data_IF_183948870434
#
_entry.id   IF_183948870434
#
_cell.length_a   1.000
_cell.length_b   1.000
_cell.length_c   1.000
_cell.angle_alpha   90.00
_cell.angle_beta   90.00
_cell.angle_gamma   90.00
#
_symmetry.space_group_name_H-M   'P 1'
#
loop_
_entity.id
_entity.type
_entity.pdbx_description
1 polymer ?
#
# COMPACT_ATOMS: atom_id res chain seq x y z
N UNK A 1 -3.29 -1.63 6.20
CA UNK A 1 -2.81 -3.17 5.90
C UNK A 1 -1.30 -2.80 6.18
N UNK A 2 -0.27 -2.82 5.63
CA UNK A 2 0.94 -2.35 5.54
C UNK A 2 1.24 -1.55 7.02
N UNK A 3 0.30 0.00 7.02
CA UNK A 3 1.14 0.57 8.53
C UNK A 3 0.65 -0.10 9.60
N UNK A 4 -0.49 -0.56 9.18
CA UNK A 4 -0.56 -1.69 10.67
C UNK A 4 0.26 -2.52 11.22
N UNK A 5 0.59 -3.02 10.21
CA UNK A 5 1.50 -4.44 10.04
C UNK A 5 3.47 -3.59 10.84
N UNK A 6 3.71 -2.30 10.25
CA UNK A 6 5.07 -1.94 10.75
C UNK A 6 4.43 -1.18 11.91
N UNK A 7 3.29 -0.90 12.33
CA UNK A 7 3.07 -0.20 13.84
C UNK A 7 3.46 -1.94 14.45
N UNK A 8 2.81 -2.62 14.59
CA UNK A 8 2.55 -4.02 15.07
C UNK A 8 4.01 -4.39 15.18
N UNK A 9 4.56 -4.92 13.93
CA UNK A 9 5.85 -5.84 14.27
C UNK A 9 7.10 -4.87 14.77
N UNK A 10 6.83 -3.89 14.31
CA UNK A 10 8.39 -3.03 14.17
C UNK A 10 8.71 -1.57 14.76
N UNK A 11 7.18 -1.33 15.73
CA UNK A 11 6.69 -0.43 16.75
C UNK A 11 6.86 1.19 15.85
N UNK A 12 5.75 1.15 14.78
CA UNK A 12 5.85 2.17 14.39
C UNK A 12 5.66 2.37 12.48
N UNK A 13 4.77 3.12 12.10
CA UNK A 13 4.96 3.85 11.05
C UNK A 13 6.01 3.91 10.11
N UNK A 14 7.14 4.68 10.81
CA UNK A 14 8.40 5.05 10.28
C UNK A 14 9.26 3.69 10.31
N UNK A 15 8.70 2.74 10.30
CA UNK A 15 9.46 1.22 9.91
C UNK A 15 9.01 0.80 8.59
N UNK A 16 7.59 1.49 7.40
CA UNK A 16 7.11 1.35 6.75
C UNK A 16 8.45 1.96 5.50
N UNK A 17 8.62 0.84 4.27
CA UNK A 17 9.33 1.23 3.34
C UNK A 17 8.39 1.37 2.18
N UNK A 18 7.76 2.72 1.80
CA UNK A 18 6.92 2.31 0.51
C UNK A 18 7.21 2.63 -0.94
N UNK A 19 7.34 1.64 -1.73
CA UNK A 19 7.43 2.14 -3.54
C UNK A 19 6.96 2.16 -4.25
N UNK A 20 6.07 2.74 -4.93
CA UNK A 20 5.43 2.89 -6.17
C UNK A 20 5.71 2.26 -7.05
N UNK A 21 5.60 1.29 -7.42
CA UNK A 21 6.18 0.42 -8.47
C UNK A 21 5.86 0.72 -10.06
N UNK A 22 4.56 1.55 -10.13
CA UNK A 22 4.07 2.54 -11.51
C UNK A 22 5.17 3.40 -11.37
N UNK A 23 6.38 3.71 -10.97
CA UNK A 23 7.40 4.52 -11.47
C UNK A 23 8.62 4.01 -12.20
N UNK A 24 8.26 2.53 -11.99
CA UNK A 24 9.68 1.59 -12.64
C UNK A 24 8.98 0.96 -13.71
N UNK A 25 8.34 1.70 -14.63
CA UNK A 25 7.97 0.81 -15.96
C UNK A 25 8.55 0.63 -16.98
N UNK A 26 9.61 1.28 -16.72
CA UNK A 26 11.13 0.97 -17.99
C UNK A 26 12.17 0.13 -17.49
N UNK A 27 13.14 -0.35 -18.23
CA UNK A 27 13.86 -1.34 -17.79
C UNK A 27 14.81 -0.78 -17.05
N UNK A 28 15.34 0.79 -17.61
CA UNK A 28 16.64 0.98 -17.06
C UNK A 28 15.93 1.40 -15.30
N UNK A 29 14.89 1.69 -15.20
CA UNK A 29 14.62 2.26 -13.44
C UNK A 29 14.71 0.96 -12.90
N UNK A 30 15.70 -0.18 -12.84
CA UNK A 30 16.19 -0.68 -12.03
C UNK A 30 17.02 -0.35 -11.18
N UNK A 31 17.87 0.13 -12.09
CA UNK A 31 19.20 0.76 -11.93
C UNK A 31 18.78 2.26 -10.66
N UNK A 32 17.66 2.84 -10.58
CA UNK A 32 17.25 3.67 -9.47
C UNK A 32 16.71 2.91 -8.23
N UNK A 33 16.09 1.71 -8.32
CA UNK A 33 15.40 0.65 -7.27
C UNK A 33 17.30 0.37 -6.27
N UNK A 34 18.04 -0.51 -7.25
CA UNK A 34 19.02 -0.99 -6.37
C UNK A 34 20.33 -0.61 -6.72
N UNK A 35 20.26 0.40 -7.27
CA UNK A 35 21.34 1.32 -7.61
C UNK A 35 21.70 1.37 -8.64
N UNK A 36 22.79 2.15 -10.19
CA UNK A 36 23.72 1.88 -10.92
C UNK A 36 24.87 1.32 -10.65
N UNK A 37 25.26 0.38 -11.64
CA UNK A 37 26.34 -0.38 -12.12
C UNK A 37 27.50 0.35 -12.12
N UNK A 38 28.56 0.44 -12.17
CA UNK A 38 30.26 0.77 -12.23
C UNK A 38 29.74 1.67 -13.70
N UNK A 39 30.28 2.72 -14.15
CA UNK A 39 29.90 3.17 -15.34
C UNK A 39 29.17 4.03 -16.13
N UNK A 40 27.65 3.65 -15.28
CA UNK A 40 26.30 4.13 -15.47
C UNK A 40 25.87 5.76 -14.39
N UNK A 41 25.37 6.47 -15.30
CA UNK A 41 24.90 7.90 -14.20
C UNK A 41 24.22 7.80 -13.20
N UNK A 42 24.60 8.02 -12.20
CA UNK A 42 23.63 7.70 -10.62
C UNK A 42 24.36 5.98 -10.06
N UNK A 43 26.03 6.30 -10.35
CA UNK A 43 27.20 5.51 -9.80
C UNK A 43 27.57 5.65 -8.29
N UNK A 44 27.19 4.73 -7.07
CA UNK A 44 27.33 4.99 -5.99
C UNK A 44 26.30 6.06 -4.91
N UNK A 45 25.32 6.65 -5.83
CA UNK A 45 24.63 7.36 -5.01
C UNK A 45 23.85 5.98 -4.27
N UNK A 46 23.37 4.59 -4.46
CA UNK A 46 22.67 3.41 -3.85
C UNK A 46 21.38 3.91 -4.33
N UNK A 47 20.86 2.71 -4.58
CA UNK A 47 19.41 2.31 -5.06
C UNK A 47 18.12 2.51 -3.64
N UNK A 48 17.67 3.58 -4.54
CA UNK A 48 15.93 3.91 -3.04
C UNK A 48 15.76 2.59 -2.45
N UNK A 49 15.51 1.49 -3.02
CA UNK A 49 15.00 0.17 -2.15
C UNK A 49 15.99 0.04 -1.33
N UNK A 50 17.38 -0.34 -1.87
CA UNK A 50 18.60 -0.95 -1.24
C UNK A 50 19.00 -0.13 -0.11
N UNK A 51 18.93 1.32 -0.38
CA UNK A 51 19.24 2.01 0.78
C UNK A 51 18.68 2.14 2.07
N UNK A 52 17.16 2.14 1.78
CA UNK A 52 15.95 2.24 2.41
C UNK A 52 15.83 1.02 3.79
N UNK A 53 16.36 -0.37 2.84
CA UNK A 53 16.36 -1.52 3.59
C UNK A 53 17.85 -1.25 4.73
N UNK A 54 18.92 -1.03 4.62
CA UNK A 54 20.06 -0.84 4.54
C UNK A 54 19.74 -0.44 6.07
N UNK A 55 18.98 1.02 5.81
CA UNK A 55 19.05 2.00 7.02
C UNK A 55 17.78 1.11 7.93
N UNK A 56 17.45 0.53 7.42
CA UNK A 56 15.70 0.30 8.19
C UNK A 56 15.68 -1.58 7.79
N UNK A 57 16.56 -2.11 8.46
CA UNK A 57 16.28 -4.04 8.80
C UNK A 57 15.58 -4.59 8.58
N UNK A 58 14.97 -4.06 9.44
CA UNK A 58 13.47 -4.37 10.50
C UNK A 58 12.30 -3.58 10.06
N UNK A 59 11.72 -3.87 8.88
CA UNK A 59 10.81 -2.96 8.06
C UNK A 59 9.73 -3.86 7.40
N UNK A 60 8.55 -2.91 6.97
CA UNK A 60 7.51 -3.42 6.25
C UNK A 60 7.94 -2.96 4.97
N UNK A 61 8.45 -3.75 3.78
CA UNK A 61 8.34 -3.19 2.75
C UNK A 61 7.06 -3.32 1.74
N UNK A 62 6.39 -1.94 1.43
CA UNK A 62 5.44 -1.79 0.80
C UNK A 62 5.56 -1.86 -0.90
N UNK A 63 6.00 -2.66 -1.49
CA UNK A 63 5.50 -2.54 -3.47
C UNK A 63 4.07 -2.63 -4.00
N UNK A 64 4.09 -1.06 -4.03
CA UNK A 64 2.39 -0.51 -4.56
C UNK A 64 2.30 -1.05 -5.68
N UNK A 65 1.41 -1.26 -6.70
CA UNK A 65 0.90 -1.07 -8.04
C UNK A 65 1.69 -2.40 -8.78
N UNK A 66 2.12 -3.48 -8.19
CA UNK A 66 3.57 -4.04 -8.85
C UNK A 66 2.91 -4.68 -10.25
N UNK A 67 1.38 -4.98 -10.64
CA UNK A 67 1.50 -5.30 -12.34
C UNK A 67 1.94 -3.69 -13.23
N UNK A 68 2.46 -2.97 -12.55
CA UNK A 68 2.51 -1.94 -13.26
C UNK A 68 4.23 -1.92 -13.95
N UNK A 69 4.85 -2.63 -13.11
CA UNK A 69 6.48 -2.73 -12.77
C UNK A 69 6.52 -3.15 -14.30
N UNK A 70 8.30 -2.98 -14.74
CA UNK A 70 9.04 -3.49 -15.57
C UNK A 70 9.33 -4.84 -15.38
N UNK A 71 9.06 -6.05 -16.10
CA UNK A 71 9.62 -7.34 -15.84
C UNK A 71 10.79 -7.30 -14.93
N UNK A 72 12.10 -6.98 -15.98
CA UNK A 72 13.18 -6.35 -14.54
C UNK A 72 13.60 -6.39 -13.51
N UNK A 73 12.35 -4.81 -13.43
CA UNK A 73 12.18 -4.90 -11.82
C UNK A 73 11.79 -6.42 -11.03
N UNK A 74 10.60 -6.75 -11.68
CA UNK A 74 10.45 -8.39 -10.73
C UNK A 74 11.16 -9.31 -10.94
N UNK A 75 12.52 -9.42 -11.45
CA UNK A 75 13.19 -9.95 -11.50
C UNK A 75 14.30 -10.03 -10.68
N UNK A 76 14.09 -8.78 -10.31
CA UNK A 76 15.47 -8.26 -9.29
C UNK A 76 14.71 -8.63 -7.81
N UNK A 77 13.71 -8.89 -8.04
CA UNK A 77 13.14 -9.27 -6.24
C UNK A 77 13.20 -10.91 -6.08
N UNK A 78 13.72 -11.74 -7.07
CA UNK A 78 13.83 -13.58 -6.93
C UNK A 78 14.61 -13.69 -6.43
N UNK A 79 15.93 -12.89 -6.12
CA UNK A 79 16.92 -13.57 -5.36
C UNK A 79 16.60 -13.05 -3.47
N UNK A 80 15.63 -11.92 -3.44
CA UNK A 80 15.39 -11.39 -2.22
C UNK A 80 13.91 -12.70 -1.24
N UNK A 81 13.51 -12.98 -2.57
CA UNK A 81 12.51 -14.46 -2.12
C UNK A 81 12.92 -15.53 -1.94
N UNK A 82 14.22 -15.52 -2.35
CA UNK A 82 14.44 -17.07 -2.30
C UNK A 82 15.49 -17.62 -1.42
N UNK A 83 16.79 -16.07 -1.48
CA UNK A 83 17.78 -15.85 -0.41
C UNK A 83 17.80 -14.72 0.63
N UNK A 84 16.86 -14.54 0.77
CA UNK A 84 16.53 -12.73 1.73
C UNK A 84 17.70 -11.80 1.18
N UNK A 85 17.93 -11.64 0.05
CA UNK A 85 19.12 -11.10 -0.22
C UNK A 85 18.89 -10.29 -1.68
N UNK A 86 19.73 -8.97 -1.75
CA UNK A 86 18.98 -7.88 -2.97
C UNK A 86 21.02 -7.45 -3.14
N UNK A 87 21.75 -7.47 -4.10
CA UNK A 87 23.07 -7.10 -4.75
C UNK A 87 22.58 -5.71 -5.06
N UNK A 88 23.19 -4.68 -3.89
CA UNK A 88 23.29 -3.39 -4.98
C UNK A 88 23.92 -2.96 -6.27
N UNK A 89 23.64 -1.91 -6.58
CA UNK A 89 24.46 -1.55 -7.74
C UNK A 89 26.21 -1.14 -7.82
N UNK A 90 26.52 -1.45 -6.63
CA UNK A 90 27.80 -1.37 -6.37
C UNK A 90 28.76 -2.93 -6.48
N UNK A 91 27.63 -3.84 -5.77
CA UNK A 91 27.80 -5.28 -5.65
C UNK A 91 28.00 -5.96 -3.84
N UNK A 92 27.44 -5.02 -3.27
CA UNK A 92 27.43 -4.40 -1.98
C UNK A 92 26.34 -5.82 -1.22
N UNK A 93 26.27 -6.90 -0.89
CA UNK A 93 24.98 -7.49 -0.15
C UNK A 93 23.91 -6.64 0.27
N UNK A 94 22.59 -6.34 0.73
CA UNK A 94 21.23 -6.49 1.37
C UNK A 94 20.39 -6.81 1.65
N UNK A 95 20.54 -7.01 3.29
CA UNK A 95 19.44 -8.50 3.79
C UNK A 95 18.64 -8.04 4.25
N UNK A 96 17.54 -8.69 3.51
CA UNK A 96 15.79 -8.68 3.46
C UNK A 96 15.33 -9.44 4.16
N UNK A 97 16.14 -10.40 5.23
CA UNK A 97 15.41 -11.59 5.93
C UNK A 97 14.56 -11.00 7.07
N UNK A 98 15.28 -10.05 7.65
CA UNK A 98 14.08 -9.55 8.63
C UNK A 98 12.85 -8.33 8.35
N UNK A 99 12.66 -8.90 6.89
CA UNK A 99 11.78 -7.57 6.21
C UNK A 99 10.41 -8.57 5.75
N UNK A 100 9.02 -7.56 6.10
CA UNK A 100 7.36 -8.21 5.77
C UNK A 100 7.24 -7.39 4.48
N UNK A 101 7.46 -8.02 3.26
CA UNK A 101 7.28 -7.62 2.29
C UNK A 101 5.93 -8.32 1.96
N UNK A 102 5.18 -7.06 1.01
CA UNK A 102 3.63 -6.77 0.56
C UNK A 102 3.71 -6.28 -0.63
N UNK A 103 2.97 -6.56 -1.51
CA UNK A 103 2.96 -6.22 -2.89
C UNK A 103 1.21 -6.21 -2.97
N UNK A 104 0.90 -5.23 -3.49
CA UNK A 104 -0.57 -4.66 -3.99
C UNK A 104 -0.22 -4.50 -5.35
N UNK A 105 -2.05 -5.20 -5.76
CA UNK A 105 -2.31 -5.43 -7.12
C UNK A 105 -3.92 -5.08 -7.42
N UNK A 106 -4.27 -4.83 -8.50
CA UNK A 106 -5.67 -4.59 -9.26
C UNK A 106 -5.76 -5.60 -9.90
N UNK A 107 -5.01 -6.33 -10.49
CA UNK A 107 -5.32 -8.01 -11.05
C UNK A 107 -5.86 -8.34 -10.44
N UNK A 108 -7.53 -8.94 -10.90
CA UNK A 108 -8.59 -9.59 -10.28
C UNK A 108 -9.04 -9.42 -9.46
N UNK A 109 -9.29 -7.79 -9.80
CA UNK A 109 -10.32 -6.68 -8.96
C UNK A 109 -12.01 -7.41 -9.43
N UNK A 110 -12.24 -7.07 -10.88
CA UNK A 110 -13.22 -7.37 -11.66
C UNK A 110 -13.72 -9.28 -10.73
N UNK A 111 -12.97 -9.85 -10.75
CA UNK A 111 -13.39 -10.95 -10.13
C UNK A 111 -13.76 -11.50 -9.02
N UNK A 112 -13.09 -10.30 -8.17
CA UNK A 112 -13.63 -9.86 -6.57
C UNK A 112 -14.64 -9.23 -6.47
N UNK A 113 -15.06 -8.43 -7.13
CA UNK A 113 -16.46 -7.41 -7.24
C UNK A 113 -17.72 -8.17 -8.05
N UNK A 114 -17.37 -9.34 -9.13
CA UNK A 114 -18.41 -9.87 -9.57
C UNK A 114 -18.44 -11.31 -8.36
N UNK A 115 -17.88 -11.66 -7.55
CA UNK A 115 -18.02 -12.84 -6.96
C UNK A 115 -18.69 -12.67 -5.20
N UNK A 116 -19.46 -13.40 -4.94
CA UNK A 116 -20.28 -13.21 -3.86
C UNK A 116 -19.49 -13.54 -2.61
N UNK A 117 -19.46 -13.06 -1.51
CA UNK A 117 -18.38 -13.55 -0.09
C UNK A 117 -18.42 -14.54 0.34
N UNK A 118 -19.25 -15.48 -0.10
CA UNK A 118 -19.07 -16.38 0.26
C UNK A 118 -18.52 -17.58 -0.46
N UNK A 119 -18.19 -17.58 -1.75
CA UNK A 119 -17.04 -17.67 -2.46
C UNK A 119 -15.71 -17.87 -2.76
N UNK A 120 -15.55 -16.68 -2.33
CA UNK A 120 -14.16 -15.41 -2.30
C UNK A 120 -13.15 -16.60 -1.19
N UNK A 121 -13.77 -17.41 0.19
CA UNK A 121 -12.89 -18.45 0.38
C UNK A 121 -12.87 -20.17 0.22
N UNK A 122 -13.45 -20.24 -0.90
CA UNK A 122 -13.06 -21.45 -2.00
C UNK A 122 -12.29 -21.71 -2.36
N UNK A 123 -11.52 -23.24 -2.51
CA UNK A 123 -10.54 -23.06 -3.13
C UNK A 123 -10.96 -22.89 -4.87
N UNK A 124 -12.15 -22.96 -5.21
CA UNK A 124 -12.57 -22.76 -6.49
C UNK A 124 -12.34 -21.72 -7.39
N UNK A 125 -12.43 -20.37 -6.27
CA UNK A 125 -12.25 -18.73 -6.10
C UNK A 125 -10.89 -19.07 -6.27
N UNK A 126 -9.69 -19.61 -5.86
CA UNK A 126 -8.37 -19.39 -5.85
C UNK A 126 -7.98 -19.36 -6.94
N UNK A 127 -8.52 -21.14 -7.16
CA UNK A 127 -7.91 -21.21 -8.78
C UNK A 127 -8.38 -20.30 -9.72
N UNK A 128 -9.68 -19.99 -9.88
CA UNK A 128 -9.87 -19.31 -10.52
C UNK A 128 -8.94 -17.77 -10.81
N UNK A 129 -8.44 -17.06 -9.69
CA UNK A 129 -8.05 -16.21 -9.10
C UNK A 129 -6.46 -16.22 -9.69
N UNK A 130 -6.05 -17.32 -9.76
CA UNK A 130 -4.51 -17.69 -10.26
C UNK A 130 -4.82 -17.52 -11.34
N UNK A 131 -6.07 -18.35 -12.31
CA UNK A 131 -6.05 -17.94 -13.96
C UNK A 131 -5.39 -16.73 -14.11
N UNK A 132 -6.08 -16.02 -13.48
CA UNK A 132 -6.36 -14.35 -13.84
C UNK A 132 -4.79 -13.34 -13.44
N UNK A 133 -4.67 -14.08 -12.52
CA UNK A 133 -2.62 -13.53 -12.35
C UNK A 133 -1.83 -13.75 -12.98
N UNK A 134 -2.01 -15.08 -13.50
CA UNK A 134 -0.92 -15.81 -14.44
C UNK A 134 -1.15 -15.11 -16.04
N UNK A 135 -1.90 -14.45 -15.93
CA UNK A 135 -1.91 -13.63 -17.56
C UNK A 135 -1.34 -12.58 -17.69
N UNK A 136 -0.91 -11.21 -16.14
CA UNK A 136 0.31 -11.16 -16.25
C UNK A 136 1.58 -11.18 -15.33
N UNK A 137 1.53 -11.91 -14.59
CA UNK A 137 2.57 -12.23 -13.63
C UNK A 137 3.80 -14.13 -14.00
N UNK A 138 4.48 -14.09 -14.39
CA UNK A 138 5.12 -15.32 -14.50
C UNK A 138 4.95 -16.31 -13.46
N UNK A 139 4.77 -17.44 -13.88
CA UNK A 139 4.04 -18.49 -12.58
C UNK A 139 5.57 -18.69 -11.53
N UNK A 140 6.65 -18.37 -11.60
CA UNK A 140 7.55 -18.71 -10.64
C UNK A 140 7.52 -17.10 -9.70
N UNK A 141 7.08 -16.47 -10.17
CA UNK A 141 6.80 -15.27 -9.15
C UNK A 141 5.50 -15.15 -8.34
N UNK A 142 4.92 -16.08 -8.87
CA UNK A 142 3.54 -16.54 -8.18
C UNK A 142 3.64 -17.30 -6.86
N UNK A 143 4.37 -18.24 -7.60
CA UNK A 143 5.07 -19.48 -6.76
C UNK A 143 5.45 -18.56 -4.98
N UNK A 144 6.41 -17.74 -5.15
CA UNK A 144 6.95 -17.37 -4.16
C UNK A 144 6.16 -16.55 -3.03
N UNK A 145 4.82 -16.52 -3.46
CA UNK A 145 3.84 -15.53 -3.15
C UNK A 145 3.12 -15.49 -2.14
N UNK A 146 2.42 -15.68 -1.55
CA UNK A 146 1.14 -15.75 -0.44
C UNK A 146 -0.03 -14.89 -1.54
N UNK A 147 -0.89 -15.21 -1.92
CA UNK A 147 -1.58 -14.48 -2.91
C UNK A 147 -3.27 -13.91 -1.08
N UNK A 148 -3.56 -12.59 -1.29
CA UNK A 148 -4.05 -12.53 -0.33
C UNK A 148 -5.47 -11.65 -0.46
N UNK A 149 -6.58 -11.89 -0.85
CA UNK A 149 -7.87 -11.80 -2.04
C UNK A 149 -8.57 -10.42 -0.55
N UNK A 150 -8.58 -9.39 -0.98
CA UNK A 150 -8.67 -7.99 -0.45
C UNK A 150 -10.80 -7.73 -0.86
N UNK A 151 -11.37 -8.00 -0.21
CA UNK A 151 -12.86 -8.00 -0.66
C UNK A 151 -13.38 -6.49 -0.23
N UNK A 152 -14.66 -5.87 -1.44
CA UNK A 152 -14.98 -4.66 -0.98
C UNK A 152 -15.20 -4.55 0.27
N UNK A 153 -14.89 -2.82 0.81
CA UNK A 153 -15.70 -3.11 2.04
C UNK A 153 -17.26 -2.69 1.77
N UNK A 154 -17.42 -3.80 3.14
CA UNK A 154 -19.16 -3.61 3.21
C UNK A 154 -19.18 -2.49 4.26
N UNK A 155 -20.69 -1.69 3.87
CA UNK A 155 -21.28 -0.22 4.14
C UNK A 155 -21.03 -0.27 5.67
N UNK A 156 -21.09 -0.85 6.79
CA UNK A 156 -20.54 -1.08 7.65
C UNK A 156 -19.37 -0.52 8.07
N UNK A 157 -18.05 -1.36 7.33
CA UNK A 157 -16.81 -0.63 7.50
C UNK A 157 -16.92 0.40 7.48
N UNK A 158 -17.16 0.97 5.65
CA UNK A 158 -17.15 2.20 5.52
C UNK A 158 -17.65 3.57 6.47
N UNK A 159 -18.82 2.90 7.39
CA UNK A 159 -19.39 3.80 8.10
C UNK A 159 -18.43 3.60 9.90
N UNK A 160 -17.45 2.74 10.06
CA UNK A 160 -16.57 2.66 10.46
C UNK A 160 -15.25 3.41 10.12
N UNK A 161 -14.95 3.47 9.45
CA UNK A 161 -14.07 4.29 9.02
C UNK A 161 -14.35 6.03 8.81
N UNK A 162 -15.63 6.39 8.52
CA UNK A 162 -16.04 7.98 8.32
C UNK A 162 -16.33 8.28 9.58
N UNK A 163 -16.57 7.16 10.98
CA UNK A 163 -16.30 7.36 12.57
C UNK A 163 -14.73 7.89 12.91
N UNK A 164 -14.16 7.09 12.73
CA UNK A 164 -13.05 6.92 13.40
C UNK A 164 -11.81 8.05 12.25
N UNK A 165 -12.34 8.63 11.00
CA UNK A 165 -11.67 9.83 10.31
C UNK A 165 -12.04 10.99 11.18
N UNK A 166 -13.43 11.52 11.58
CA UNK A 166 -14.25 12.48 12.28
C UNK A 166 -13.36 12.72 13.49
N UNK A 167 -13.41 11.41 14.15
CA UNK A 167 -12.86 11.36 15.94
C UNK A 167 -11.37 11.85 15.52
N UNK A 168 -10.73 11.42 14.48
CA UNK A 168 -9.03 12.12 14.13
C UNK A 168 -9.03 13.28 14.42
N UNK A 169 -10.02 13.70 13.16
CA UNK A 169 -10.36 15.18 12.92
C UNK A 169 -10.76 15.84 14.39
N UNK A 170 -11.58 15.47 15.44
CA UNK A 170 -12.33 16.05 16.65
C UNK A 170 -10.67 16.54 17.50
N UNK A 171 -10.40 14.99 17.45
CA UNK A 171 -8.46 15.25 18.09
C UNK A 171 -7.60 16.47 17.73
N UNK A 172 -7.35 16.16 16.37
CA UNK A 172 -6.51 17.25 15.71
C UNK A 172 -6.58 18.55 16.14
N UNK A 173 -8.68 18.86 15.61
CA UNK A 173 -8.83 20.65 16.27
C UNK A 173 -8.44 20.83 17.60
N UNK A 174 -8.91 20.22 18.59
CA UNK A 174 -8.95 20.00 20.23
C UNK A 174 -7.32 20.47 20.12
N UNK A 175 -6.35 19.68 20.11
CA UNK A 175 -4.87 19.97 19.63
C UNK A 175 -4.47 20.90 19.16
N UNK A 176 -5.31 21.76 17.97
CA UNK A 176 -4.64 22.79 17.74
C UNK A 176 -5.13 24.26 18.35
N UNK A 177 -6.63 23.83 18.85
CA UNK A 177 -7.00 25.35 19.00
C UNK A 177 -8.09 25.55 20.72
N UNK A 178 -8.04 24.20 21.47
CA UNK A 178 -8.03 23.82 23.26
C UNK A 178 -9.55 23.99 22.70
N UNK A 179 -10.17 24.27 22.14
CA UNK A 179 -11.83 23.32 21.73
C UNK A 179 -12.18 22.57 21.41
N UNK A 180 -13.17 21.68 21.59
CA UNK A 180 -13.70 21.01 20.97
C UNK A 180 -14.87 21.10 20.33
N UNK A 181 -15.35 20.08 18.94
CA UNK A 181 -16.60 19.93 17.94
C UNK A 181 -17.22 18.50 18.65
N UNK A 182 -18.47 18.61 18.43
CA UNK A 182 -18.98 17.25 18.24
C UNK A 182 -20.04 17.17 16.91
N UNK A 183 -20.21 15.98 16.16
CA UNK A 183 -20.59 15.49 15.42
C UNK A 183 -21.98 14.83 15.46
N UNK A 184 -23.04 15.15 14.78
CA UNK A 184 -24.26 14.38 14.61
C UNK A 184 -23.61 12.97 14.20
N UNK A 185 -23.83 12.04 14.37
CA UNK A 185 -24.13 10.31 13.82
C UNK A 185 -25.06 10.35 12.39
N UNK A 186 -25.89 11.52 11.64
CA UNK A 186 -26.34 11.80 10.96
C UNK A 186 -25.25 12.11 9.72
N UNK A 187 -24.68 12.99 9.69
CA UNK A 187 -23.28 13.08 8.89
C UNK A 187 -22.00 11.95 8.36
N UNK A 188 -22.50 11.07 9.51
CA UNK A 188 -21.81 9.72 8.81
C UNK A 188 -22.36 9.52 7.04
N UNK A 189 -23.54 9.03 7.34
CA UNK A 189 -24.86 8.97 6.39
C UNK A 189 -24.50 9.61 5.61
N UNK A 190 -24.51 11.11 5.74
CA UNK A 190 -24.42 12.51 5.04
C UNK A 190 -22.94 12.47 3.72
N UNK A 191 -22.02 11.65 4.59
CA UNK A 191 -20.75 11.57 4.12
C UNK A 191 -21.05 10.52 2.97
N UNK A 192 -21.15 9.22 3.17
CA UNK A 192 -21.24 7.92 2.75
C UNK A 192 -22.39 7.84 1.76
N UNK A 193 -23.39 9.20 1.97
CA UNK A 193 -24.37 9.20 0.17
C UNK A 193 -23.65 10.28 -1.01
N UNK A 194 -22.52 10.89 -0.35
CA UNK A 194 -21.54 11.26 -1.50
C UNK A 194 -20.59 10.72 -1.89
N UNK A 195 -20.26 9.45 -1.45
CA UNK A 195 -18.99 8.81 -1.67
C UNK A 195 -19.42 8.30 -2.80
N UNK A 196 -18.70 8.23 -3.78
CA UNK A 196 -18.61 7.10 -4.80
C UNK A 196 -18.57 5.39 -4.46
N UNK A 197 -18.93 4.67 -5.71
CA UNK A 197 -17.90 3.10 -5.33
C UNK A 197 -16.44 3.29 -5.26
N UNK A 198 -15.60 4.10 -4.88
CA UNK A 198 -14.56 3.90 -5.39
C UNK A 198 -13.69 4.10 -4.04
N UNK A 199 -14.69 3.46 -2.94
CA UNK A 199 -14.48 3.45 -1.31
C UNK A 199 -13.80 4.18 -0.58
N UNK A 200 -12.92 3.63 0.29
CA UNK A 200 -12.47 4.86 1.20
C UNK A 200 -11.62 5.82 0.71
N UNK A 201 -11.15 6.16 0.10
CA UNK A 201 -10.23 7.38 -0.59
C UNK A 201 -11.34 8.07 -0.90
N UNK A 202 -12.37 7.73 -1.08
CA UNK A 202 -13.53 8.63 -1.35
C UNK A 202 -14.28 9.34 -0.33
N UNK A 203 -14.34 8.58 0.46
CA UNK A 203 -14.29 8.87 1.95
C UNK A 203 -13.28 10.38 2.47
N UNK A 204 -12.36 9.78 2.48
CA UNK A 204 -11.13 10.95 2.93
C UNK A 204 -11.53 12.68 1.98
N UNK A 205 -11.54 12.63 0.68
CA UNK A 205 -11.63 13.79 -0.11
C UNK A 205 -13.14 14.04 0.32
N UNK A 206 -14.55 13.49 0.48
CA UNK A 206 -15.89 14.52 0.63
C UNK A 206 -15.58 14.90 2.11
N UNK A 207 -14.59 14.13 3.01
CA UNK A 207 -14.71 15.05 4.47
C UNK A 207 -13.50 16.29 4.63
N UNK A 208 -12.49 16.04 3.72
CA UNK A 208 -11.73 17.26 3.20
C UNK A 208 -12.21 18.14 2.75
N UNK A 209 -13.35 17.91 1.59
CA UNK A 209 -14.13 18.97 0.81
C UNK A 209 -15.18 19.56 1.94
N UNK A 210 -15.75 18.96 2.27
CA UNK A 210 -17.27 19.13 3.47
C UNK A 210 -17.11 19.42 4.96
N UNK A 211 -16.23 18.64 5.65
CA UNK A 211 -16.07 19.17 6.94
C UNK A 211 -14.37 19.87 6.95
N UNK A 212 -14.00 19.56 6.77
CA UNK A 212 -11.98 20.39 6.97
C UNK A 212 -12.38 21.56 6.49
N UNK A 213 -12.55 21.94 5.61
CA UNK A 213 -12.85 23.18 5.00
C UNK A 213 -13.92 24.44 6.12
N UNK A 214 -15.12 23.90 6.54
CA UNK A 214 -15.71 24.40 7.69
C UNK A 214 -14.93 24.62 8.73
N UNK A 215 -14.52 23.74 9.24
CA UNK A 215 -13.08 23.55 10.66
C UNK A 215 -12.34 24.70 10.56
N UNK A 216 -11.64 25.00 9.26
CA UNK A 216 -10.27 25.54 9.30
C UNK A 216 -11.24 27.52 8.88
N UNK A 217 -12.42 27.49 8.68
CA UNK A 217 -13.25 28.94 8.46
C UNK A 217 -13.39 29.24 9.81
N UNK A 218 -13.78 27.88 11.37
CA UNK A 218 -13.95 28.15 12.57
C UNK A 218 -12.55 28.67 13.44
N UNK A 219 -11.54 28.23 12.95
CA UNK A 219 -10.63 28.25 13.65
C UNK A 219 -9.95 29.85 13.41
N UNK A 220 -10.37 30.06 11.85
CA UNK A 220 -9.50 31.73 11.76
C UNK A 220 -10.57 33.09 12.49
N UNK A 221 -12.19 32.39 12.67
CA UNK A 221 -12.77 33.47 13.30
C UNK A 221 -12.45 33.37 15.11
#
# INVERSE_FOLDING_TARGET
TAYALADALYGGERNLISINLSEYQEAHTVSQLKGAPPGYVGYGSGGVLTEAVRRKPYSVVLLDEIEKAHPDVLEAFYNVFDKGVMEDGTGLVVDFRNTVILATSNVGAELLLDSPAEQVATPAFDERLRKVLLQTFRPAFLARMTVVPYRPLEEAALEGIVVAKLEKLRERYKAATGKQFDFDPAIVKAVLAKCSAAGARDIENVLMAQVTGKLAEWVLE
#
